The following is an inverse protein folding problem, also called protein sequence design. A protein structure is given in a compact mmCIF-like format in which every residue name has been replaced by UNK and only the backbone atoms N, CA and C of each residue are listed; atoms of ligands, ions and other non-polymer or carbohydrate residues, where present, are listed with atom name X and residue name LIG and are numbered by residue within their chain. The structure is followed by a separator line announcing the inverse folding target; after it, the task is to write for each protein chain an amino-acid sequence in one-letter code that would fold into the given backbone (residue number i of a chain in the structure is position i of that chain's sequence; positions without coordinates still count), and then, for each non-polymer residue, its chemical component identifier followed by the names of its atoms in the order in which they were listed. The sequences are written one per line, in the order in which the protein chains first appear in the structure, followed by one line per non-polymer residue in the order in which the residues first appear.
data_IF_353290995684
#
_entry.id   IF_353290995684
#
_cell.length_a   1.000
_cell.length_b   1.000
_cell.length_c   1.000
_cell.angle_alpha   90.00
_cell.angle_beta   90.00
_cell.angle_gamma   90.00
#
_symmetry.space_group_name_H-M   'P 1'
#
loop_
_entity.id
_entity.type
_entity.pdbx_description
1 polymer ?
#
# COMPACT_ATOMS: atom_id res chain seq x y z
N UNK A 1 -20.56 9.41 -2.60
CA UNK A 1 -19.80 9.97 -1.89
C UNK A 1 -19.84 11.26 -1.68
N UNK A 2 -19.53 12.25 -0.76
CA UNK A 2 -20.24 14.08 -1.27
C UNK A 2 -18.75 14.62 -0.95
N UNK A 3 -18.02 14.77 -1.98
CA UNK A 3 -16.61 14.88 -1.67
C UNK A 3 -16.30 16.49 -1.63
N UNK A 4 -16.93 17.38 -2.08
CA UNK A 4 -17.38 19.07 -2.44
C UNK A 4 -17.45 19.25 -0.80
N UNK A 5 -18.51 18.53 -0.05
CA UNK A 5 -18.79 18.86 1.38
C UNK A 5 -17.65 18.48 2.12
N UNK A 6 -16.76 17.72 2.28
CA UNK A 6 -15.70 17.05 2.96
C UNK A 6 -14.57 17.89 3.13
N UNK A 7 -13.91 18.09 1.28
CA UNK A 7 -13.16 18.96 1.19
C UNK A 7 -12.85 20.55 1.17
N UNK A 8 -14.35 20.66 1.41
CA UNK A 8 -14.66 22.25 1.63
C UNK A 8 -14.39 22.59 3.15
N UNK A 9 -14.70 21.72 3.86
CA UNK A 9 -13.62 21.50 5.39
C UNK A 9 -12.83 22.03 5.61
N UNK A 10 -12.21 20.64 5.17
CA UNK A 10 -10.78 20.62 4.37
C UNK A 10 -9.86 21.86 4.47
N UNK A 11 -10.12 22.73 2.77
CA UNK A 11 -9.57 23.28 2.47
C UNK A 11 -10.56 24.28 1.80
N UNK A 12 -9.99 25.19 2.19
CA UNK A 12 -10.55 26.86 1.45
C UNK A 12 -10.03 27.53 0.01
N UNK A 13 -9.01 26.58 -0.47
CA UNK A 13 -8.57 27.38 -1.91
C UNK A 13 -8.81 26.38 -2.76
N UNK A 14 -9.36 26.88 -3.81
CA UNK A 14 -9.91 26.73 -5.35
C UNK A 14 -9.20 26.05 -5.82
N UNK A 15 -7.84 25.81 -5.76
CA UNK A 15 -6.61 25.52 -6.37
C UNK A 15 -6.12 23.69 -5.72
N UNK A 16 -6.58 23.93 -4.77
CA UNK A 16 -5.88 22.68 -3.98
C UNK A 16 -7.51 21.70 -4.34
N UNK A 17 -8.50 22.37 -3.70
CA UNK A 17 -9.90 21.63 -4.35
C UNK A 17 -10.20 21.38 -5.54
N UNK A 18 -9.64 21.70 -6.49
CA UNK A 18 -9.65 21.27 -8.01
C UNK A 18 -8.63 20.05 -7.95
N UNK A 19 -7.49 20.13 -7.73
CA UNK A 19 -6.32 18.83 -7.59
C UNK A 19 -6.90 17.64 -6.63
N UNK A 20 -7.41 17.76 -5.41
CA UNK A 20 -8.86 16.48 -4.67
C UNK A 20 -9.68 16.29 -5.53
N UNK A 21 -10.57 16.75 -6.36
CA UNK A 21 -10.86 16.33 -7.42
C UNK A 21 -10.43 15.59 -8.05
N UNK A 22 -9.70 15.67 -9.05
CA UNK A 22 -8.80 14.90 -9.87
C UNK A 22 -7.95 13.57 -9.36
N UNK A 23 -7.80 13.57 -8.42
CA UNK A 23 -6.88 12.64 -7.65
C UNK A 23 -7.89 11.54 -7.23
N UNK A 24 -9.02 12.30 -6.74
CA UNK A 24 -9.88 11.48 -5.56
C UNK A 24 -10.05 10.03 -6.25
N UNK A 25 -9.99 9.75 -7.41
CA UNK A 25 -10.35 7.99 -7.76
C UNK A 25 -8.80 7.43 -7.09
N UNK A 26 -8.06 7.85 -6.82
CA UNK A 26 -7.21 6.86 -6.39
C UNK A 26 -6.89 6.55 -5.12
N UNK A 27 -7.91 7.51 -4.31
CA UNK A 27 -8.32 6.99 -2.82
C UNK A 27 -8.57 5.49 -2.27
N UNK A 28 -9.27 4.80 -3.11
CA UNK A 28 -10.19 3.88 -3.90
C UNK A 28 -9.08 2.57 -3.78
N UNK A 29 -7.85 2.48 -4.31
CA UNK A 29 -7.28 1.50 -4.96
C UNK A 29 -6.12 1.37 -3.66
N UNK A 30 -6.11 2.91 -3.07
CA UNK A 30 -4.75 3.26 -1.61
C UNK A 30 -5.83 2.48 -1.06
N UNK A 31 -6.85 2.52 -0.21
CA UNK A 31 -7.83 2.66 1.03
C UNK A 31 -7.78 0.71 0.96
N UNK A 32 -8.49 0.17 -0.48
CA UNK A 32 -8.77 -1.05 -0.75
C UNK A 32 -7.59 -2.10 -0.33
N UNK A 33 -6.36 -1.34 -1.27
CA UNK A 33 -4.92 -2.27 -0.96
C UNK A 33 -4.31 -2.40 0.38
N UNK A 34 -4.43 -0.70 0.64
CA UNK A 34 -3.90 -0.61 1.72
C UNK A 34 -4.55 -1.31 3.42
N UNK A 35 -5.72 -1.56 3.18
CA UNK A 35 -6.12 -2.17 4.37
C UNK A 35 -5.73 -4.06 4.09
N UNK A 36 -5.84 -4.14 3.40
CA UNK A 36 -5.06 -5.29 3.08
C UNK A 36 -3.85 -5.75 3.52
N UNK A 37 -3.12 -4.58 3.28
CA UNK A 37 -1.40 -5.06 3.49
C UNK A 37 -1.02 -4.21 5.22
N UNK A 38 -2.32 -3.68 5.65
CA UNK A 38 -2.35 -3.34 7.29
C UNK A 38 -2.71 -4.40 8.03
N UNK A 39 -3.84 -4.95 7.58
CA UNK A 39 -4.45 -6.14 8.13
C UNK A 39 -2.80 -7.68 8.30
N UNK A 40 -2.43 -7.61 7.45
CA UNK A 40 -0.96 -8.40 7.21
C UNK A 40 -0.32 -8.14 7.97
N UNK A 41 0.10 -6.37 8.23
CA UNK A 41 1.05 -5.98 8.78
C UNK A 41 0.98 -6.50 10.47
N UNK A 42 -0.57 -6.18 10.76
CA UNK A 42 -0.73 -6.65 12.04
C UNK A 42 -1.34 -7.91 12.60
N UNK A 43 -1.05 -8.87 11.60
CA UNK A 43 -0.93 -10.33 11.93
C UNK A 43 0.71 -10.69 11.96
N UNK A 44 1.42 -9.89 11.42
CA UNK A 44 3.13 -10.37 11.75
C UNK A 44 3.33 -10.06 12.97
N UNK A 45 3.05 -8.71 13.09
CA UNK A 45 3.20 -7.67 14.73
C UNK A 45 2.96 -8.77 15.60
N UNK A 46 1.62 -9.40 15.35
CA UNK A 46 1.49 -9.99 16.63
C UNK A 46 2.05 -11.36 16.45
N UNK A 47 2.62 -12.04 15.73
CA UNK A 47 3.24 -12.89 16.03
C UNK A 47 5.13 -12.89 16.28
N UNK A 48 5.26 -11.42 16.54
CA UNK A 48 6.52 -10.84 17.28
C UNK A 48 7.47 -11.16 16.07
N UNK A 49 7.25 -11.46 14.24
CA UNK A 49 8.27 -11.96 13.29
C UNK A 49 8.80 -10.42 12.89
N UNK A 50 9.32 -9.71 13.48
CA UNK A 50 9.78 -8.03 12.72
C UNK A 50 11.00 -8.56 11.61
N UNK A 51 11.62 -9.63 11.87
CA UNK A 51 12.51 -9.63 10.87
C UNK A 51 11.55 -10.03 9.81
N UNK A 52 10.74 -11.00 9.22
CA UNK A 52 9.59 -11.06 8.32
C UNK A 52 9.20 -9.44 7.83
N UNK A 53 8.77 -9.09 8.38
CA UNK A 53 8.21 -7.25 8.34
C UNK A 53 9.07 -6.52 7.53
N UNK A 54 10.45 -6.79 7.90
CA UNK A 54 11.55 -5.74 7.60
C UNK A 54 12.22 -6.12 6.45
N UNK A 55 12.04 -7.23 5.88
CA UNK A 55 12.17 -7.96 4.48
C UNK A 55 11.07 -7.71 3.91
N UNK A 56 9.94 -7.34 3.77
CA UNK A 56 9.02 -7.53 2.72
C UNK A 56 9.20 -6.02 2.29
N UNK A 57 9.30 -5.72 3.56
CA UNK A 57 8.99 -4.02 3.51
C UNK A 57 10.05 -3.28 2.20
N UNK A 58 11.45 -3.75 2.84
CA UNK A 58 12.77 -3.55 1.99
C UNK A 58 12.25 -3.98 0.33
N UNK A 59 11.94 -5.72 -0.43
CA UNK A 59 12.34 -5.91 -1.09
C UNK A 59 10.50 -5.05 -1.51
N UNK A 60 9.55 -4.76 -1.31
CA UNK A 60 8.10 -4.15 -1.56
C UNK A 60 8.70 -2.59 -2.03
N UNK A 61 9.34 -1.56 -1.34
CA UNK A 61 10.36 -0.44 -1.76
C UNK A 61 10.95 -0.84 -2.95
N UNK A 62 11.75 -1.49 -2.80
CA UNK A 62 12.69 -1.81 -3.75
C UNK A 62 12.43 -1.81 -5.29
N UNK A 63 11.40 -3.33 -5.55
CA UNK A 63 10.85 -3.58 -6.80
C UNK A 63 9.95 -3.12 -7.35
N UNK A 64 8.49 -2.46 -5.70
CA UNK A 64 7.50 -1.68 -6.49
C UNK A 64 7.26 -0.22 -6.32
N UNK A 65 8.17 0.46 -5.51
CA UNK A 65 7.92 1.52 -5.00
C UNK A 65 9.01 2.23 -6.06
N UNK A 66 10.64 1.69 -6.23
CA UNK A 66 11.47 2.79 -6.53
C UNK A 66 11.47 2.90 -8.02
N UNK A 67 11.45 1.89 -8.99
CA UNK A 67 11.50 2.35 -10.23
C UNK A 67 9.88 3.29 -10.96
N UNK A 68 8.67 3.16 -10.25
CA UNK A 68 7.24 3.60 -10.46
C UNK A 68 7.59 5.14 -9.99
N UNK A 69 8.11 5.07 -8.52
CA UNK A 69 8.04 6.49 -8.35
C UNK A 69 9.46 7.64 -9.14
N UNK A 70 10.40 6.86 -9.63
CA UNK A 70 11.20 7.48 -10.46
C UNK A 70 10.96 8.13 -11.56
N UNK A 71 10.00 7.27 -12.35
CA UNK A 71 9.33 7.26 -13.63
C UNK A 71 8.38 8.75 -13.52
N UNK A 72 7.16 8.37 -12.35
CA UNK A 72 6.83 9.86 -12.15
C UNK A 72 7.39 11.08 -11.81
N UNK A 73 8.45 10.65 -10.89
CA UNK A 73 9.06 12.47 -11.31
C UNK A 73 9.75 12.49 -12.53
N UNK A 74 10.20 11.77 -13.55
CA UNK A 74 10.68 12.53 -14.40
C UNK A 74 9.59 13.46 -15.50
N UNK A 75 8.44 12.44 -15.09
CA UNK A 75 7.16 12.58 -16.11
C UNK A 75 6.02 14.10 -15.27
N UNK A 76 6.88 14.42 -14.18
CA UNK A 76 6.00 15.68 -13.65
C UNK A 76 4.53 15.20 -13.49
N UNK A 77 4.31 13.91 -13.42
CA UNK A 77 3.11 13.08 -13.18
C UNK A 77 2.32 13.05 -12.01
N UNK A 78 1.54 13.82 -11.26
CA UNK A 78 1.27 13.50 -10.10
C UNK A 78 0.24 11.48 -9.83
N UNK A 79 -0.14 11.05 -11.47
CA UNK A 79 -1.15 9.83 -11.30
C UNK A 79 0.03 8.96 -11.32
N UNK A 80 0.89 9.20 -11.59
CA UNK A 80 2.53 8.28 -11.27
C UNK A 80 2.95 7.95 -10.47
N UNK A 81 2.73 8.69 -9.31
CA UNK A 81 3.02 8.79 -7.96
C UNK A 81 1.69 8.40 -7.18
N UNK A 82 0.12 8.37 -7.39
CA UNK A 82 -0.41 7.70 -6.72
C UNK A 82 -0.16 6.26 -6.98
N UNK A 83 0.05 5.85 -8.40
CA UNK A 83 0.20 4.76 -8.75
C UNK A 83 1.12 4.03 -8.05
N UNK A 84 2.59 4.31 -7.97
CA UNK A 84 3.29 4.20 -6.99
C UNK A 84 3.48 3.86 -5.61
N UNK A 85 2.68 4.84 -4.85
CA UNK A 85 1.80 4.34 -3.94
C UNK A 85 1.18 2.98 -3.70
N UNK A 86 0.12 2.82 -4.89
CA UNK A 86 -0.94 1.87 -4.79
C UNK A 86 -0.25 0.50 -4.99
N UNK A 87 1.09 0.73 -5.93
CA UNK A 87 2.06 -0.94 -6.11
C UNK A 87 2.99 -1.18 -5.22
N UNK A 88 3.17 -0.26 -4.44
CA UNK A 88 3.73 -0.26 -2.97
C UNK A 88 3.07 -1.07 -2.21
N UNK A 89 1.58 -0.60 -1.76
CA UNK A 89 0.98 -1.42 -1.08
C UNK A 89 0.68 -2.27 -1.58
N UNK A 90 0.51 -3.10 -2.60
CA UNK A 90 0.22 -4.03 -3.39
C UNK A 90 1.40 -5.12 -3.66
N UNK A 91 2.62 -4.39 -3.51
CA UNK A 91 3.65 -5.00 -3.58
C UNK A 91 4.16 -5.89 -1.64
N UNK A 92 3.61 -4.72 -0.52
CA UNK A 92 3.65 -5.02 0.84
C UNK A 92 2.56 -6.33 0.87
N UNK A 93 1.14 -6.19 0.54
CA UNK A 93 0.39 -6.94 0.83
C UNK A 93 0.18 -8.54 0.09
N UNK A 94 1.10 -8.26 -1.07
CA UNK A 94 1.62 -10.13 -2.02
C UNK A 94 2.66 -10.72 -1.13
N UNK A 95 3.99 -10.23 -0.66
CA UNK A 95 4.74 -10.06 0.12
C UNK A 95 4.46 -10.87 1.27
N UNK A 96 3.64 -10.46 2.35
CA UNK A 96 3.29 -10.64 3.10
C UNK A 96 2.29 -11.67 3.21
N UNK A 97 1.15 -11.77 1.78
CA UNK A 97 0.61 -13.21 1.93
C UNK A 97 1.23 -14.18 1.61
N UNK A 98 1.99 -14.42 1.00
CA UNK A 98 2.97 -15.41 0.45
C UNK A 98 3.87 -15.99 1.45
N UNK A 99 4.34 -14.92 2.62
CA UNK A 99 5.00 -15.37 3.69
C UNK A 99 3.75 -16.22 4.61
N UNK A 100 2.92 -15.33 4.80
CA UNK A 100 1.65 -15.89 5.99
C UNK A 100 1.08 -17.51 5.25
N UNK A 101 1.67 -17.68 3.98
CA UNK A 101 1.12 -19.04 3.16
C UNK A 101 2.22 -20.01 3.58
N UNK A 102 3.39 -19.51 3.43
CA UNK A 102 4.49 -20.23 3.47
C UNK A 102 4.72 -20.50 5.36
N UNK A 103 4.32 -19.84 6.26
CA UNK A 103 4.13 -19.46 7.60
C UNK A 103 2.89 -21.10 7.87
N UNK A 104 1.92 -21.00 7.29
CA UNK A 104 1.05 -22.54 7.56
C UNK A 104 1.33 -23.72 6.94
N UNK A 105 1.97 -23.14 5.67
CA UNK A 105 2.24 -24.89 5.40
C UNK A 105 3.63 -25.34 6.12
N UNK A 106 3.87 -24.45 6.64
CA UNK A 106 5.33 -25.52 7.13
C UNK A 106 4.56 -25.78 8.72
N UNK A 107 3.69 -24.76 9.27
CA UNK A 107 3.08 -25.61 10.43
C UNK A 107 2.13 -26.68 10.34
N UNK A 108 1.66 -26.98 8.97
CA UNK A 108 0.98 -27.88 9.16
C UNK A 108 2.30 -29.59 8.80
N UNK A 109 3.39 -29.24 8.42
CA UNK A 109 4.10 -30.13 8.48
C UNK A 109 4.90 -30.99 9.97
N UNK A 110 4.62 -29.70 10.83
CA UNK A 110 5.15 -29.96 12.03
C UNK A 110 3.85 -30.60 12.90
N UNK A 111 2.69 -30.97 12.09
CA UNK A 111 1.85 -32.04 13.04
C UNK A 111 1.65 -33.13 12.73
N UNK A 112 2.44 -33.24 11.72
CA UNK A 112 2.09 -34.36 10.88
C UNK A 112 3.42 -35.28 10.89
N UNK A 113 4.26 -35.34 11.75
CA UNK A 113 5.24 -36.25 12.17
C UNK A 113 5.37 -36.15 13.72
#
# INVERSE_FOLDING_TARGET
MFPNFIFGMITKSDKVLSLLMDYRFWLFPVLEVGAIAFILDGFFIGLTKGKILRNSMLISTAFFFFPIVYLGKIQKDNHLLWLSLVLFMVGRALTLSFQAKKFFENSKLQNVN
#
